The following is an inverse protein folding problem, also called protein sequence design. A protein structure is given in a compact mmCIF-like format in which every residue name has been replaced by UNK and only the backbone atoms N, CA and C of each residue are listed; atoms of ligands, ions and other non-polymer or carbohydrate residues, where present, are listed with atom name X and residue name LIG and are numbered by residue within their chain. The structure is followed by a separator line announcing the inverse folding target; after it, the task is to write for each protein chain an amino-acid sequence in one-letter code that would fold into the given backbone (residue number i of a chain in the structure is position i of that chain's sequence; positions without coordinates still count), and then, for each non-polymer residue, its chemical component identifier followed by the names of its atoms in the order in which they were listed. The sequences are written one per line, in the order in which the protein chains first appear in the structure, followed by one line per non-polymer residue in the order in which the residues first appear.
data_IF_275318471448
#
_entry.id   IF_275318471448
#
_cell.length_a   1.000
_cell.length_b   1.000
_cell.length_c   1.000
_cell.angle_alpha   90.00
_cell.angle_beta   90.00
_cell.angle_gamma   90.00
#
_symmetry.space_group_name_H-M   'P 1'
#
loop_
_entity.id
_entity.type
_entity.pdbx_description
1 polymer ?
#
# COMPACT_ATOMS: atom_id res chain seq x y z
N UNK A 1 10.15 -25.36 -1.73
CA UNK A 1 8.86 -24.51 -1.03
C UNK A 1 7.70 -25.63 -1.13
N UNK A 2 7.55 -26.02 -2.40
CA UNK A 2 6.08 -26.79 -2.71
C UNK A 2 5.75 -28.12 -2.00
N UNK A 3 7.19 -28.58 -1.92
CA UNK A 3 7.35 -29.72 -0.86
C UNK A 3 7.00 -29.70 0.52
N UNK A 4 7.57 -29.14 1.53
CA UNK A 4 7.22 -28.58 2.46
C UNK A 4 5.72 -28.40 2.49
N UNK A 5 4.99 -27.44 1.96
CA UNK A 5 3.35 -27.54 2.03
C UNK A 5 2.43 -28.64 1.86
N UNK A 6 2.81 -29.60 0.65
CA UNK A 6 2.58 -30.56 0.55
C UNK A 6 2.43 -31.84 1.91
N UNK A 7 4.09 -31.95 2.44
CA UNK A 7 4.37 -32.40 3.88
C UNK A 7 3.49 -31.96 4.97
N UNK A 8 3.11 -30.88 4.96
CA UNK A 8 2.24 -29.93 6.25
C UNK A 8 0.93 -30.96 6.15
N UNK A 9 0.19 -30.47 4.84
CA UNK A 9 -1.22 -30.90 4.13
C UNK A 9 -1.28 -32.46 4.80
N UNK A 10 0.27 -33.48 4.22
CA UNK A 10 -0.48 -34.61 4.41
C UNK A 10 -0.45 -35.11 6.08
N UNK A 11 0.35 -34.05 7.11
CA UNK A 11 0.38 -33.98 8.65
C UNK A 11 -1.00 -33.67 9.08
N UNK A 12 -2.18 -33.28 8.51
CA UNK A 12 -3.19 -32.79 8.66
C UNK A 12 -3.29 -31.09 9.35
N UNK A 13 -2.26 -30.77 8.86
CA UNK A 13 -1.97 -29.28 9.36
C UNK A 13 -2.56 -28.40 7.90
N UNK A 14 -4.01 -28.03 8.73
CA UNK A 14 -4.61 -26.93 8.02
C UNK A 14 -3.83 -25.83 8.26
N UNK A 15 -3.81 -24.95 7.01
CA UNK A 15 -3.60 -23.61 7.50
C UNK A 15 -4.65 -22.77 7.19
N UNK A 16 -4.88 -23.18 8.68
CA UNK A 16 -6.07 -21.89 8.46
C UNK A 16 -5.41 -20.07 8.68
N UNK A 17 -5.78 -19.82 7.09
CA UNK A 17 -5.31 -18.15 7.07
C UNK A 17 -6.04 -17.93 8.84
N UNK A 18 -5.09 -17.08 9.03
CA UNK A 18 -5.11 -16.48 10.55
C UNK A 18 -6.09 -15.72 10.18
N UNK A 19 -6.84 -15.47 11.50
CA UNK A 19 -7.80 -15.07 11.62
C UNK A 19 -7.44 -13.13 11.38
N UNK A 20 -7.53 -12.30 10.56
CA UNK A 20 -6.85 -11.04 10.05
C UNK A 20 -7.57 -10.15 11.10
N UNK A 21 -6.64 -10.05 12.56
CA UNK A 21 -6.70 -9.09 13.92
C UNK A 21 -7.53 -8.10 13.31
N UNK A 22 -8.40 -7.01 13.02
CA UNK A 22 -9.00 -6.09 12.75
C UNK A 22 -8.14 -5.00 13.08
N UNK A 23 -7.36 -4.83 12.30
CA UNK A 23 -6.54 -3.96 12.40
C UNK A 23 -7.07 -2.64 12.56
N UNK A 24 -7.18 -1.40 13.60
CA UNK A 24 -7.80 -0.07 13.83
C UNK A 24 -6.41 1.13 13.81
N UNK A 25 -7.07 1.80 13.67
CA UNK A 25 -6.30 3.38 14.23
C UNK A 25 -5.54 3.72 12.45
N UNK A 26 -5.84 3.30 11.59
CA UNK A 26 -5.26 3.62 10.24
C UNK A 26 -6.51 4.66 9.83
N UNK A 27 -5.85 5.36 8.54
CA UNK A 27 -6.93 5.66 7.55
C UNK A 27 -5.93 7.13 6.82
N UNK A 28 -5.86 6.52 5.93
CA UNK A 28 -4.70 6.89 4.64
C UNK A 28 -5.46 7.20 3.22
N UNK A 29 -5.55 8.44 2.85
CA UNK A 29 -5.84 9.07 1.61
C UNK A 29 -5.57 9.08 0.52
N UNK A 30 -5.59 8.91 -0.92
CA UNK A 30 -5.03 9.62 -1.80
C UNK A 30 -6.11 10.22 -2.76
N UNK A 31 -5.74 11.42 -3.61
CA UNK A 31 -6.29 11.73 -4.49
C UNK A 31 -5.28 12.16 -5.90
N UNK A 32 -5.77 11.94 -7.23
CA UNK A 32 -5.19 12.58 -7.94
C UNK A 32 -5.42 13.52 -8.43
N UNK A 33 -4.71 14.60 -8.59
CA UNK A 33 -5.30 16.41 -9.38
C UNK A 33 -4.80 16.17 -10.67
N UNK A 34 -5.22 17.51 -11.09
CA UNK A 34 -4.45 17.70 -12.36
C UNK A 34 -2.84 18.14 -12.26
N UNK A 35 -2.25 18.66 -11.26
CA UNK A 35 -1.19 18.72 -11.28
C UNK A 35 -0.25 18.22 -10.59
N UNK A 36 -0.54 16.95 -9.81
CA UNK A 36 -0.09 15.87 -9.28
C UNK A 36 -0.95 14.91 -8.19
N UNK A 37 -0.64 14.53 -7.25
CA UNK A 37 -0.97 13.35 -6.41
C UNK A 37 -0.94 14.10 -4.91
N UNK A 38 -1.94 13.76 -4.02
CA UNK A 38 -1.98 14.17 -2.75
C UNK A 38 -2.24 13.36 -1.61
N UNK A 39 -1.21 12.80 -0.52
CA UNK A 39 -1.63 11.84 0.21
C UNK A 39 -2.03 12.77 1.47
N UNK A 40 -2.36 12.15 2.04
CA UNK A 40 -2.97 12.35 3.68
C UNK A 40 -3.11 11.08 4.45
N UNK A 41 -2.70 11.35 5.39
CA UNK A 41 -3.00 10.21 6.84
C UNK A 41 -3.05 10.66 8.08
N UNK A 42 -3.46 10.09 9.29
CA UNK A 42 -3.57 10.16 10.36
C UNK A 42 -2.08 9.76 10.77
N UNK A 43 -1.86 10.35 12.36
CA UNK A 43 -0.37 9.96 12.64
C UNK A 43 -0.41 9.59 13.57
N UNK A 44 -1.45 8.28 14.13
CA UNK A 44 -1.23 7.35 15.22
C UNK A 44 -1.29 6.25 15.45
N UNK A 45 -0.72 5.68 15.71
CA UNK A 45 -0.27 4.11 15.87
C UNK A 45 -1.15 3.18 17.46
N UNK A 46 -1.76 2.41 16.76
CA UNK A 46 -2.06 1.91 18.21
C UNK A 46 -1.64 0.59 18.60
N UNK A 47 -1.33 0.15 19.66
CA UNK A 47 -1.00 -1.54 19.90
C UNK A 47 -2.29 -2.43 20.54
N UNK A 48 -3.24 -2.54 20.55
CA UNK A 48 -4.48 -3.20 20.75
C UNK A 48 -5.30 -1.41 21.37
N UNK A 49 -5.56 -1.16 22.72
CA UNK A 49 -6.21 0.39 23.24
C UNK A 49 -4.77 0.63 23.44
N UNK A 50 -3.61 0.47 23.76
CA UNK A 50 -2.46 1.40 23.96
C UNK A 50 -2.56 1.84 22.61
N UNK A 51 -2.17 3.55 22.84
CA UNK A 51 -1.21 4.72 21.86
C UNK A 51 0.33 4.37 21.71
N UNK A 52 0.37 3.47 20.90
CA UNK A 52 2.28 3.34 20.46
C UNK A 52 2.48 4.60 20.23
N UNK A 53 1.98 5.49 19.52
CA UNK A 53 2.89 6.23 19.24
C UNK A 53 1.69 7.32 18.52
N UNK A 54 1.15 9.09 18.57
CA UNK A 54 0.82 9.95 18.21
C UNK A 54 1.43 10.76 17.11
N UNK A 55 2.85 10.28 16.52
CA UNK A 55 3.63 10.68 15.64
C UNK A 55 4.03 9.37 14.28
N UNK A 56 3.10 8.66 13.96
CA UNK A 56 3.18 7.63 13.19
C UNK A 56 3.49 8.20 11.77
N UNK A 57 4.56 7.99 11.01
CA UNK A 57 4.46 8.09 9.61
C UNK A 57 3.85 7.31 8.81
N UNK A 58 3.02 7.35 7.90
CA UNK A 58 2.39 6.52 7.20
C UNK A 58 2.51 7.33 5.41
N UNK A 59 3.15 7.84 5.29
CA UNK A 59 3.21 8.94 3.90
C UNK A 59 4.95 8.38 3.66
N UNK A 60 5.12 7.93 2.97
CA UNK A 60 6.61 7.47 2.48
C UNK A 60 6.81 7.85 0.90
N UNK A 61 8.05 8.63 0.77
CA UNK A 61 8.81 9.12 -0.55
C UNK A 61 9.29 8.09 -1.29
N UNK A 62 9.15 7.69 -2.46
CA UNK A 62 9.49 6.19 -2.91
C UNK A 62 10.45 6.73 -4.03
N UNK A 63 10.10 7.64 -4.94
CA UNK A 63 11.40 8.32 -5.77
C UNK A 63 11.08 10.21 -5.41
N UNK A 64 11.73 10.55 -6.01
CA UNK A 64 11.46 12.27 -6.59
C UNK A 64 10.08 12.41 -6.53
N UNK A 65 9.93 11.49 -7.80
CA UNK A 65 8.36 11.58 -8.53
C UNK A 65 7.43 10.82 -7.57
N UNK A 66 7.74 9.71 -7.01
CA UNK A 66 6.49 8.51 -6.29
C UNK A 66 6.32 8.89 -4.75
N UNK A 67 5.71 9.17 -4.24
CA UNK A 67 4.99 9.08 -3.05
C UNK A 67 3.88 7.19 -3.00
N UNK A 68 3.99 6.70 -1.73
CA UNK A 68 3.27 5.67 -1.35
C UNK A 68 2.47 5.99 0.13
N UNK A 69 1.36 5.24 0.31
CA UNK A 69 1.08 5.78 1.84
C UNK A 69 0.57 4.09 2.29
N UNK A 70 0.68 3.29 3.60
CA UNK A 70 0.44 2.09 3.99
C UNK A 70 -0.32 2.10 5.32
N UNK A 71 -1.40 1.19 4.83
CA UNK A 71 -2.22 0.63 6.18
C UNK A 71 -2.24 -1.16 6.42
N UNK A 72 -2.08 -0.94 7.83
CA UNK A 72 -1.63 -2.43 7.96
C UNK A 72 -0.63 -2.73 8.93
N UNK A 73 -0.12 -4.04 9.13
CA UNK A 73 0.90 -4.32 10.31
C UNK A 73 2.09 -3.44 9.80
N UNK A 74 2.56 -3.03 10.67
CA UNK A 74 4.17 -2.24 10.73
C UNK A 74 5.03 -2.64 9.90
N UNK A 75 5.07 -3.83 10.28
CA UNK A 75 6.70 -4.93 9.77
C UNK A 75 6.31 -4.76 7.88
N UNK A 76 5.23 -5.32 7.90
CA UNK A 76 4.70 -5.60 6.45
C UNK A 76 5.19 -3.90 6.07
N UNK A 77 4.08 -3.33 6.33
CA UNK A 77 4.05 -1.89 5.26
C UNK A 77 5.49 -1.80 5.13
N UNK A 78 6.61 -1.55 6.28
CA UNK A 78 7.97 -1.37 6.42
C UNK A 78 8.67 -2.06 5.46
N UNK A 79 8.49 -3.18 5.26
CA UNK A 79 9.12 -3.94 4.03
C UNK A 79 8.95 -4.50 2.81
N UNK A 80 7.61 -3.85 2.54
CA UNK A 80 6.97 -3.60 1.22
C UNK A 80 7.73 -2.06 1.11
N UNK A 81 7.76 -1.08 1.57
CA UNK A 81 7.95 0.08 1.28
C UNK A 81 9.70 0.36 0.86
N UNK A 82 10.95 -0.63 2.06
CA UNK A 82 11.91 -0.62 1.39
C UNK A 82 12.00 -1.56 0.20
N UNK A 83 11.53 -2.90 0.22
CA UNK A 83 11.84 -2.81 -1.41
C UNK A 83 10.89 -2.52 -2.28
N UNK A 84 10.25 -1.64 -2.43
CA UNK A 84 9.90 -0.91 -3.47
C UNK A 84 10.88 0.50 -3.50
N UNK A 85 11.43 0.88 -3.32
CA UNK A 85 12.69 2.27 -2.45
C UNK A 85 13.91 1.18 -3.55
N UNK A 86 14.11 0.25 -3.20
CA UNK A 86 15.20 -0.25 -3.58
C UNK A 86 15.50 -0.81 -4.73
N UNK A 87 13.93 -1.14 -5.24
CA UNK A 87 13.43 -2.06 -6.66
C UNK A 87 13.79 -0.58 -7.96
N UNK A 88 13.00 0.45 -7.14
CA UNK A 88 12.85 1.71 -8.03
C UNK A 88 14.97 2.41 -8.32
N UNK A 89 15.41 2.80 -7.07
CA UNK A 89 16.85 3.02 -6.98
C UNK A 89 17.54 1.92 -7.86
N UNK A 90 17.07 0.78 -7.54
CA UNK A 90 17.86 -0.30 -9.05
C UNK A 90 17.51 0.10 -10.10
N UNK A 91 16.10 0.05 -10.74
CA UNK A 91 15.44 0.24 -12.06
C UNK A 91 16.24 1.47 -12.73
N UNK A 92 16.47 2.67 -11.84
CA UNK A 92 17.20 3.88 -12.46
C UNK A 92 18.42 3.70 -12.27
N UNK A 93 19.35 2.97 -11.27
CA UNK A 93 21.31 2.68 -11.83
C UNK A 93 20.83 1.58 -13.21
N UNK A 94 19.71 0.97 -13.33
CA UNK A 94 20.34 -0.18 -14.56
C UNK A 94 19.70 0.75 -15.93
N UNK A 95 18.65 1.32 -16.10
CA UNK A 95 18.11 1.85 -17.24
C UNK A 95 18.49 3.30 -17.76
N UNK A 96 19.35 3.89 -16.01
CA UNK A 96 19.50 5.40 -16.74
C UNK A 96 18.24 6.51 -16.37
N UNK A 97 17.08 5.79 -16.35
CA UNK A 97 15.61 6.88 -16.45
C UNK A 97 14.72 5.94 -15.06
N UNK A 98 14.32 7.25 -14.47
CA UNK A 98 13.24 6.94 -13.59
C UNK A 98 12.03 5.45 -13.57
N UNK A 99 11.73 4.70 -12.96
CA UNK A 99 10.92 3.97 -13.11
C UNK A 99 9.56 5.06 -13.24
N UNK A 100 8.66 4.15 -13.66
CA UNK A 100 6.88 4.97 -14.07
C UNK A 100 6.35 4.25 -12.85
N UNK A 101 4.81 5.63 -12.65
CA UNK A 101 4.19 4.99 -11.47
C UNK A 101 3.84 3.91 -11.61
N UNK A 102 2.74 3.46 -12.48
CA UNK A 102 2.00 2.58 -12.75
C UNK A 102 2.99 1.16 -12.55
N UNK A 103 4.21 1.06 -13.06
CA UNK A 103 4.95 -0.10 -12.79
C UNK A 103 5.78 -0.40 -11.64
N UNK A 104 6.05 0.86 -10.35
CA UNK A 104 5.80 0.75 -9.07
C UNK A 104 4.79 0.14 -8.31
N UNK A 105 3.34 0.28 -8.85
CA UNK A 105 2.17 -0.16 -8.00
C UNK A 105 2.59 -1.57 -8.85
N UNK A 106 2.65 -1.49 -10.06
CA UNK A 106 2.64 -3.62 -10.32
C UNK A 106 3.63 -3.94 -9.88
N UNK A 107 4.56 -3.78 -9.48
CA UNK A 107 5.86 -3.94 -9.00
C UNK A 107 5.46 -4.90 -7.55
N UNK A 108 4.54 -3.96 -6.73
CA UNK A 108 4.47 -4.07 -5.43
C UNK A 108 3.02 -4.92 -5.39
N UNK A 109 2.36 -4.77 -6.35
CA UNK A 109 1.22 -6.02 -6.87
C UNK A 109 1.70 -7.30 -6.60
N UNK A 110 2.94 -7.67 -7.52
CA UNK A 110 2.80 -8.77 -7.94
C UNK A 110 4.20 -9.63 -6.86
N UNK A 111 5.14 -8.70 -5.73
CA UNK A 111 5.05 -9.18 -4.81
C UNK A 111 4.20 -9.52 -3.87
N UNK A 112 3.31 -8.84 -3.37
CA UNK A 112 1.71 -9.13 -2.67
C UNK A 112 1.42 -10.51 -2.69
N UNK A 113 1.19 -10.35 -3.99
CA UNK A 113 0.18 -11.67 -4.70
C UNK A 113 1.40 -12.97 -4.57
N UNK A 114 2.52 -12.95 -4.97
CA UNK A 114 3.70 -13.80 -4.92
C UNK A 114 3.27 -14.49 -3.81
N UNK A 115 3.22 -13.66 -2.46
CA UNK A 115 3.15 -14.14 -1.22
C UNK A 115 2.11 -14.59 -0.32
N UNK A 116 1.17 -14.91 -1.44
CA UNK A 116 -0.58 -15.10 -0.73
C UNK A 116 -0.53 -16.35 0.24
N UNK A 117 0.66 -17.09 -0.16
CA UNK A 117 0.36 -18.17 1.31
C UNK A 117 0.93 -17.78 2.70
N UNK A 118 1.23 -16.77 2.62
CA UNK A 118 2.00 -16.28 3.76
C UNK A 118 1.71 -14.21 3.62
N UNK A 119 0.81 -13.93 3.73
CA UNK A 119 0.18 -12.45 2.88
C UNK A 119 1.10 -11.80 3.69
N UNK A 120 1.47 -10.44 3.22
CA UNK A 120 1.82 -9.26 3.92
C UNK A 120 0.47 -8.50 4.25
N UNK A 121 0.19 -8.38 5.38
CA UNK A 121 -1.21 -8.02 6.03
C UNK A 121 -1.13 -5.97 5.89
N UNK A 122 -0.69 -5.90 4.57
CA UNK A 122 -0.69 -4.14 4.15
C UNK A 122 -1.32 -4.03 2.63
N UNK A 123 -2.06 -2.44 3.22
CA UNK A 123 -2.58 -2.16 1.79
C UNK A 123 -1.93 -0.68 1.52
N UNK A 124 -1.57 -0.49 0.04
CA UNK A 124 -1.09 0.41 -0.03
C UNK A 124 -1.46 1.86 -0.90
N UNK A 125 -1.16 2.87 -0.93
CA UNK A 125 -1.93 3.74 -2.06
C UNK A 125 -0.10 4.24 -2.68
N UNK A 126 -0.27 3.75 -3.97
CA UNK A 126 1.15 4.32 -4.99
C UNK A 126 0.71 5.12 -5.69
N UNK A 127 1.53 6.10 -5.55
CA UNK A 127 1.12 7.45 -6.62
C UNK A 127 2.01 8.28 -6.99
N UNK A 128 2.11 9.17 -7.72
CA UNK A 128 3.32 10.14 -8.27
C UNK A 128 3.11 10.76 -9.86
N UNK A 129 3.67 11.57 -10.06
CA UNK A 129 3.84 12.08 -11.64
C UNK A 129 4.88 11.31 -12.33
N UNK A 130 4.80 10.86 -13.37
CA UNK A 130 5.38 10.77 -14.69
C UNK A 130 5.22 11.22 -16.00
N UNK A 131 5.78 10.80 -16.98
CA UNK A 131 5.51 11.17 -18.40
C UNK A 131 4.00 10.73 -18.74
N UNK A 132 3.43 9.93 -18.10
CA UNK A 132 1.78 10.04 -18.51
C UNK A 132 1.32 10.77 -17.38
N UNK A 133 1.49 11.94 -16.78
CA UNK A 133 0.80 12.80 -15.56
C UNK A 133 0.83 11.97 -14.32
N UNK A 134 -0.27 13.08 -13.74
CA UNK A 134 -0.22 12.56 -12.48
C UNK A 134 -1.16 11.52 -12.59
N UNK A 135 -0.84 10.11 -12.12
CA UNK A 135 -1.77 8.77 -11.35
C UNK A 135 -1.73 8.35 -9.81
N UNK A 136 -2.55 7.49 -9.63
CA UNK A 136 -2.89 7.21 -8.15
C UNK A 136 -3.65 5.40 -8.21
N UNK A 137 -2.75 4.30 -7.88
CA UNK A 137 -2.93 3.37 -7.61
C UNK A 137 -3.21 2.91 -6.12
N UNK A 138 -4.54 1.88 -6.14
CA UNK A 138 -4.66 1.07 -4.71
C UNK A 138 -3.76 -0.42 -5.04
N UNK A 139 -2.94 -0.80 -3.96
CA UNK A 139 -2.65 -2.11 -4.16
C UNK A 139 -3.63 -2.97 -2.78
N UNK A 140 -4.39 -3.48 -3.08
CA UNK A 140 -4.77 -4.65 -1.95
C UNK A 140 -3.92 -5.63 -1.16
N UNK A 141 -4.39 -6.61 -0.17
CA UNK A 141 -3.61 -7.25 0.85
C UNK A 141 -3.63 -8.61 -0.38
N UNK A 142 -4.44 -8.89 -1.56
CA UNK A 142 -4.26 -9.86 -2.32
C UNK A 142 -3.23 -9.64 -3.35
N UNK A 143 -2.91 -8.20 -3.59
CA UNK A 143 -2.26 -7.73 -4.92
C UNK A 143 -3.14 -7.30 -6.20
N UNK A 144 -4.16 -7.39 -5.63
CA UNK A 144 -5.00 -6.82 -6.85
C UNK A 144 -4.06 -5.24 -7.12
N UNK A 145 -4.82 -4.59 -7.84
CA UNK A 145 -4.03 -3.47 -8.50
C UNK A 145 -5.07 -2.73 -9.12
N UNK A 146 -6.21 -1.56 -8.71
CA UNK A 146 -6.96 -0.71 -9.21
C UNK A 146 -6.06 0.61 -9.41
N UNK A 147 -6.60 1.36 -10.75
CA UNK A 147 -6.04 3.11 -11.09
C UNK A 147 -7.49 3.78 -10.36
N UNK A 148 -7.50 5.03 -9.48
CA UNK A 148 -8.10 5.74 -8.96
C UNK A 148 -8.21 7.36 -9.24
N UNK A 149 -8.95 7.54 -9.23
CA UNK A 149 -8.71 8.85 -8.94
C UNK A 149 -8.92 9.82 -7.34
N UNK A 150 -9.62 8.97 -6.59
CA UNK A 150 -9.76 8.90 -5.15
C UNK A 150 -10.24 7.82 -4.32
N UNK A 151 -9.26 7.57 -3.36
CA UNK A 151 -9.21 6.24 -2.44
C UNK A 151 -8.75 6.69 -1.30
N UNK A 152 -9.89 5.97 -0.56
CA UNK A 152 -9.23 5.70 0.94
C UNK A 152 -9.22 4.53 1.32
N UNK A 153 -8.42 4.05 2.50
CA UNK A 153 -8.31 3.01 3.13
C UNK A 153 -7.90 3.19 4.19
N UNK A 154 -7.59 1.94 5.33
CA UNK A 154 -7.64 1.30 6.80
C UNK A 154 -9.07 1.70 7.15
N UNK A 155 -9.24 1.48 8.39
CA UNK A 155 -10.02 1.39 9.27
C UNK A 155 -11.07 2.51 9.23
N UNK A 156 -10.58 3.90 9.06
CA UNK A 156 -11.75 5.02 9.18
C UNK A 156 -11.73 5.35 7.86
N UNK A 157 -11.69 4.65 6.96
CA UNK A 157 -11.84 5.02 5.49
C UNK A 157 -13.56 5.08 4.91
N UNK A 158 -14.17 4.17 5.81
CA UNK A 158 -15.82 4.40 5.47
C UNK A 158 -16.20 5.64 5.96
N UNK A 159 -15.91 6.57 6.95
CA UNK A 159 -15.60 7.91 7.53
C UNK A 159 -15.40 8.84 6.75
N UNK A 160 -13.70 8.37 5.81
CA UNK A 160 -13.21 9.21 5.17
C UNK A 160 -14.24 9.58 3.36
N UNK A 161 -14.51 8.43 2.85
CA UNK A 161 -15.58 8.26 1.92
C UNK A 161 -16.54 9.45 2.15
N UNK A 162 -17.71 9.40 2.96
CA UNK A 162 -18.38 10.41 3.61
C UNK A 162 -18.35 11.92 2.71
N UNK A 163 -17.20 11.85 3.50
CA UNK A 163 -16.67 13.89 2.94
C UNK A 163 -15.88 13.96 1.77
N UNK A 164 -15.13 12.72 1.21
CA UNK A 164 -14.56 12.69 -0.29
C UNK A 164 -15.53 12.63 -1.23
N UNK A 165 -16.33 11.90 -1.08
CA UNK A 165 -17.49 12.20 -2.25
C UNK A 165 -18.64 13.42 -2.23
N UNK A 166 -18.56 13.96 -1.48
CA UNK A 166 -19.50 15.27 -1.09
C UNK A 166 -18.78 16.11 -1.57
N UNK A 167 -16.69 16.15 -1.58
CA UNK A 167 -16.20 17.05 -2.09
C UNK A 167 -15.14 17.53 -3.39
N UNK A 168 -15.16 15.95 -3.05
CA UNK A 168 -14.30 15.71 -4.58
C UNK A 168 -15.01 16.16 -5.86
N UNK A 169 -14.22 16.71 -6.78
CA UNK A 169 -14.63 17.24 -7.70
C UNK A 169 -13.50 16.73 -9.19
N UNK A 170 -14.17 15.61 -10.78
CA UNK A 170 -12.94 15.72 -11.03
C UNK A 170 -12.31 16.73 -11.84
N UNK A 171 -10.97 16.09 -11.94
CA UNK A 171 -9.98 17.32 -12.15
C UNK A 171 -9.75 18.30 -11.19
N UNK A 172 -9.47 18.33 -10.08
CA UNK A 172 -9.11 18.96 -8.83
C UNK A 172 -8.04 19.20 -9.22
#
# INVERSE_FOLDING_TARGET
MLLLVQHLFKRGISLEKPKLKHLKGTTTVGLACRDGVVFATDSRATMGYFVASKQARKVFKITDTIGATTAGGVADTQSLVNTLRAEAGYYLMREGIPIGVRASARLVANIVHAYSLFPYIANLLVGGTDASGPRLFFVDLDGALTEETMIATGSGSPVAYGVLETEFREGM
#
